data_IF_235600917048
#
_entry.id   IF_235600917048
#
_cell.length_a   1.000
_cell.length_b   1.000
_cell.length_c   1.000
_cell.angle_alpha   90.00
_cell.angle_beta   90.00
_cell.angle_gamma   90.00
#
_symmetry.space_group_name_H-M   'P 1'
#
loop_
_entity.id
_entity.type
_entity.pdbx_description
1 polymer ?
#
# COMPACT_ATOMS: atom_id res chain seq x y z
N UNK A 1 -24.41 -26.31 -11.99
CA UNK A 1 -23.16 -26.06 -10.93
C UNK A 1 -22.24 -24.81 -11.13
N UNK A 2 -22.42 -23.98 -11.64
CA UNK A 2 -21.99 -22.31 -12.03
C UNK A 2 -22.47 -21.33 -11.30
N UNK A 3 -21.87 -21.38 -9.90
CA UNK A 3 -22.19 -20.23 -8.91
C UNK A 3 -21.34 -19.59 -7.55
N UNK A 4 -20.37 -20.47 -7.63
CA UNK A 4 -19.58 -20.16 -6.38
C UNK A 4 -18.54 -18.96 -6.84
N UNK A 5 -18.16 -19.44 -7.84
CA UNK A 5 -16.96 -18.41 -8.16
C UNK A 5 -17.12 -17.27 -8.72
N UNK A 6 -18.75 -17.13 -9.23
CA UNK A 6 -18.88 -15.01 -9.33
C UNK A 6 -18.52 -14.45 -8.20
N UNK A 7 -19.45 -14.79 -7.56
CA UNK A 7 -19.36 -14.15 -6.05
C UNK A 7 -18.30 -13.83 -4.91
N UNK A 8 -16.88 -15.00 -5.17
CA UNK A 8 -15.70 -14.41 -4.56
C UNK A 8 -15.09 -13.66 -5.71
N UNK A 9 -15.29 -13.54 -6.57
CA UNK A 9 -14.40 -12.80 -8.03
C UNK A 9 -14.97 -11.35 -7.80
N UNK A 10 -16.45 -11.12 -7.52
CA UNK A 10 -17.21 -9.78 -7.62
C UNK A 10 -16.88 -9.51 -6.15
N UNK A 11 -16.29 -10.04 -4.71
CA UNK A 11 -16.09 -9.90 -3.17
C UNK A 11 -14.82 -9.26 -3.69
N UNK A 12 -13.90 -9.43 -4.14
CA UNK A 12 -12.36 -9.46 -4.55
C UNK A 12 -12.09 -8.33 -5.05
N UNK A 13 -12.94 -8.07 -6.32
CA UNK A 13 -12.94 -6.59 -6.82
C UNK A 13 -13.39 -5.48 -5.76
N UNK A 14 -14.40 -5.58 -5.46
CA UNK A 14 -15.10 -5.00 -3.97
C UNK A 14 -14.39 -4.25 -3.40
N UNK A 15 -13.25 -5.14 -2.59
CA UNK A 15 -12.20 -5.19 -1.70
C UNK A 15 -11.34 -4.18 -2.43
N UNK A 16 -10.87 -4.43 -3.32
CA UNK A 16 -9.72 -4.29 -4.09
C UNK A 16 -9.88 -2.64 -4.40
N UNK A 17 -10.67 -2.25 -4.84
CA UNK A 17 -11.62 -1.50 -4.98
C UNK A 17 -11.50 0.05 -3.17
N UNK A 18 -12.29 -0.55 -2.54
CA UNK A 18 -12.53 -0.16 -1.15
C UNK A 18 -10.66 0.29 -0.83
N UNK A 19 -9.82 -0.75 -0.87
CA UNK A 19 -8.23 -0.46 -0.36
C UNK A 19 -7.72 0.72 -1.22
N UNK A 20 -8.21 0.74 -2.67
CA UNK A 20 -7.36 2.00 -3.30
C UNK A 20 -7.93 3.00 -2.82
N UNK A 21 -9.06 2.94 -2.54
CA UNK A 21 -10.08 4.51 -2.39
C UNK A 21 -9.63 4.75 -1.03
N UNK A 22 -9.19 3.93 -0.01
CA UNK A 22 -8.80 4.37 1.81
C UNK A 22 -7.13 4.82 1.26
N UNK A 23 -5.99 4.36 0.63
CA UNK A 23 -4.90 4.37 0.15
C UNK A 23 -4.87 5.71 -0.44
N UNK A 24 -5.69 6.18 -1.75
CA UNK A 24 -6.12 7.88 -2.05
C UNK A 24 -5.96 8.74 -0.96
N UNK A 25 -7.43 8.35 -0.28
CA UNK A 25 -7.57 9.29 1.21
C UNK A 25 -6.13 9.66 2.04
N UNK A 26 -5.67 8.01 2.15
CA UNK A 26 -4.56 8.62 3.04
C UNK A 26 -2.93 9.32 2.27
N UNK A 27 -3.30 9.31 1.47
CA UNK A 27 -1.66 9.90 0.42
C UNK A 27 -2.46 11.20 0.56
N UNK A 28 -3.47 11.26 0.15
CA UNK A 28 -4.14 12.75 0.26
C UNK A 28 -3.52 13.51 1.62
N UNK A 29 -4.39 12.72 2.80
CA UNK A 29 -4.17 13.82 4.10
C UNK A 29 -3.04 13.24 4.09
N UNK A 30 -2.05 12.72 4.14
CA UNK A 30 -0.79 12.70 4.52
C UNK A 30 -0.05 13.64 3.97
N UNK A 31 0.21 14.11 2.46
CA UNK A 31 0.56 15.05 2.06
C UNK A 31 0.46 16.45 2.45
N UNK A 32 -1.47 16.77 2.20
CA UNK A 32 -2.03 17.90 3.37
C UNK A 32 -0.78 18.23 4.44
N UNK A 33 -1.24 17.26 5.37
CA UNK A 33 -0.17 17.72 6.63
C UNK A 33 1.03 17.79 6.57
N UNK A 34 1.99 17.42 5.51
CA UNK A 34 2.94 17.94 5.11
C UNK A 34 3.13 19.32 4.19
N UNK A 35 1.97 19.32 4.09
CA UNK A 35 2.37 20.72 3.11
C UNK A 35 2.81 20.71 1.67
N UNK A 36 2.60 19.46 1.12
CA UNK A 36 2.97 19.06 -0.02
C UNK A 36 1.84 19.60 -1.04
N UNK A 37 2.28 20.06 -2.56
CA UNK A 37 1.44 20.10 -3.49
C UNK A 37 0.93 18.67 -4.63
N UNK A 38 -0.01 18.46 -5.22
CA UNK A 38 0.01 17.56 -6.08
C UNK A 38 1.11 17.93 -6.80
N UNK A 39 1.66 18.91 -7.54
CA UNK A 39 2.43 19.09 -8.69
C UNK A 39 4.21 18.81 -7.90
N UNK A 40 4.20 19.08 -6.55
CA UNK A 40 5.40 18.50 -5.99
C UNK A 40 5.60 17.10 -5.93
N UNK A 41 4.74 16.23 -5.25
CA UNK A 41 3.96 14.61 -4.87
C UNK A 41 4.30 14.25 -6.29
N UNK A 42 3.98 14.27 -7.62
CA UNK A 42 3.80 14.16 -9.15
C UNK A 42 4.83 13.83 -9.44
N UNK A 43 5.90 15.20 -9.18
CA UNK A 43 7.04 14.77 -9.72
C UNK A 43 8.15 14.28 -9.34
N UNK A 44 7.93 13.74 -7.75
CA UNK A 44 8.81 13.17 -6.54
C UNK A 44 8.49 11.60 -7.50
N UNK A 45 7.08 10.92 -7.37
CA UNK A 45 6.96 9.64 -7.77
C UNK A 45 6.91 9.50 -9.64
N UNK A 46 7.22 10.72 -10.20
CA UNK A 46 7.12 10.29 -11.34
C UNK A 46 5.97 10.56 -12.38
N UNK A 47 4.75 10.94 -12.22
CA UNK A 47 3.61 10.69 -12.55
C UNK A 47 2.92 12.21 -12.56
N UNK A 48 1.50 12.18 -13.68
CA UNK A 48 1.43 13.30 -14.09
C UNK A 48 0.43 13.56 -12.86
N UNK A 49 0.00 15.10 -12.71
CA UNK A 49 -0.42 15.80 -11.70
C UNK A 49 -1.99 15.22 -11.70
N UNK A 50 -2.85 15.41 -12.91
CA UNK A 50 -4.01 14.91 -13.09
C UNK A 50 -3.95 13.90 -12.80
N UNK A 51 -3.38 12.56 -12.88
CA UNK A 51 -3.14 11.22 -12.27
C UNK A 51 -3.06 11.06 -10.91
N UNK A 52 -2.49 11.80 -9.92
CA UNK A 52 -2.45 11.80 -8.88
C UNK A 52 -3.39 12.20 -8.40
N UNK A 53 -4.17 13.49 -8.63
CA UNK A 53 -5.21 13.53 -8.43
C UNK A 53 -6.86 12.27 -8.51
N UNK A 54 -6.36 11.59 -9.47
CA UNK A 54 -7.41 10.82 -9.57
C UNK A 54 -6.92 9.29 -8.51
N UNK A 55 -5.60 9.52 -8.02
CA UNK A 55 -5.19 8.34 -7.10
C UNK A 55 -5.85 8.55 -5.67
N UNK A 56 -5.66 9.88 -5.39
CA UNK A 56 -6.07 10.61 -4.24
C UNK A 56 -7.76 10.67 -4.02
N UNK A 57 -8.47 10.71 -5.01
CA UNK A 57 -10.08 10.29 -5.55
C UNK A 57 -10.89 9.00 -5.35
N UNK A 58 -9.38 8.19 -5.07
CA UNK A 58 -9.91 6.43 -5.14
C UNK A 58 -10.13 6.42 -6.63
N UNK A 59 -9.90 6.49 -7.45
CA UNK A 59 -10.28 6.25 -9.00
C UNK A 59 -9.81 4.51 -9.03
N UNK A 60 -10.87 3.29 -8.52
CA UNK A 60 -10.46 1.60 -8.93
C UNK A 60 -10.12 1.76 -10.04
N UNK A 61 -9.43 2.02 -11.11
CA UNK A 61 -8.13 1.87 -12.31
C UNK A 61 -7.04 2.44 -11.86
N UNK A 62 -6.58 3.07 -11.12
CA UNK A 62 -5.70 3.18 -10.40
C UNK A 62 -4.67 2.10 -10.21
N UNK A 63 -3.26 1.99 -10.55
CA UNK A 63 -2.74 0.90 -10.36
C UNK A 63 -1.86 0.69 -9.07
N UNK A 64 -2.08 -0.37 -8.59
CA UNK A 64 -1.45 -0.57 -6.94
C UNK A 64 0.42 0.19 -6.87
N UNK A 65 0.64 0.07 -7.95
CA UNK A 65 2.08 0.37 -8.21
C UNK A 65 2.01 1.89 -7.99
N UNK A 66 1.04 2.66 -8.28
CA UNK A 66 1.29 3.95 -8.04
C UNK A 66 1.17 4.42 -6.73
N UNK A 67 0.46 3.79 -5.94
CA UNK A 67 -0.05 3.89 -4.65
C UNK A 67 0.83 3.35 -3.92
N UNK A 68 1.88 2.44 -4.71
CA UNK A 68 2.80 1.82 -3.64
C UNK A 68 4.03 3.62 -3.98
N UNK A 69 4.13 3.86 -4.49
CA UNK A 69 5.03 4.91 -5.20
C UNK A 69 4.55 6.26 -4.12
N UNK A 70 3.43 6.46 -3.97
CA UNK A 70 2.90 7.47 -3.94
C UNK A 70 3.50 7.16 -2.15
N UNK A 71 2.57 6.38 -1.41
CA UNK A 71 2.75 5.74 0.01
C UNK A 71 4.37 5.99 0.57
N UNK A 72 5.50 5.55 -0.59
CA UNK A 72 6.87 4.61 -0.15
C UNK A 72 7.41 6.80 0.18
N UNK A 73 7.33 7.55 -0.63
CA UNK A 73 7.48 9.07 -0.94
C UNK A 73 6.94 9.78 0.66
N UNK A 74 5.94 9.67 0.86
CA UNK A 74 5.12 9.65 2.16
C UNK A 74 5.48 9.28 3.37
N UNK A 75 6.42 8.22 3.28
CA UNK A 75 6.70 7.85 4.67
C UNK A 75 4.87 6.83 5.19
N UNK A 76 4.25 6.69 4.33
CA UNK A 76 3.19 5.60 4.64
C UNK A 76 3.70 4.05 4.79
N UNK A 77 3.02 3.83 5.88
CA UNK A 77 2.96 2.00 5.62
C UNK A 77 2.24 1.59 4.64
N UNK A 78 2.89 0.75 4.26
CA UNK A 78 2.30 0.02 2.75
C UNK A 78 1.41 -1.35 3.11
N UNK A 79 0.68 -1.53 4.37
CA UNK A 79 0.43 -2.70 5.27
C UNK A 79 -0.78 -2.81 4.32
N UNK A 80 -1.72 -1.02 4.32
CA UNK A 80 -2.91 -1.44 3.95
C UNK A 80 -3.50 -1.65 2.56
N UNK A 81 -1.92 -2.06 1.67
CA UNK A 81 -2.15 -2.53 0.34
C UNK A 81 -1.50 -3.76 0.39
N UNK A 82 -0.60 -4.37 0.95
CA UNK A 82 -0.49 -5.64 1.28
C UNK A 82 -1.23 -6.38 1.78
N UNK A 83 -1.61 -6.29 3.30
CA UNK A 83 -2.67 -7.21 3.99
C UNK A 83 -3.74 -7.36 3.51
N UNK A 84 -4.61 -7.04 3.06
CA UNK A 84 -5.27 -6.99 2.21
C UNK A 84 -5.21 -8.18 0.89
N UNK A 85 -4.03 -8.27 0.08
CA UNK A 85 -4.09 -8.97 -1.05
C UNK A 85 -3.47 -10.67 -0.30
N UNK A 86 -3.09 -10.53 1.12
CA UNK A 86 -2.70 -11.67 1.73
C UNK A 86 -4.09 -12.53 1.58
N UNK A 87 -4.87 -11.74 2.33
CA UNK A 87 -6.05 -12.40 2.45
C UNK A 87 -7.20 -12.63 1.42
N UNK A 88 -7.10 -12.12 -0.10
CA UNK A 88 -7.77 -12.38 -1.19
C UNK A 88 -6.98 -13.73 -1.67
N UNK A 89 -5.47 -13.45 -1.60
CA UNK A 89 -4.73 -14.70 -2.49
C UNK A 89 -4.79 -15.88 -1.84
N UNK A 90 -5.19 -15.94 -0.33
CA UNK A 90 -5.86 -17.06 0.57
C UNK A 90 -7.34 -17.58 0.69
N UNK A 91 -7.92 -17.08 -0.04
CA UNK A 91 -9.50 -16.99 -0.15
C UNK A 91 -10.06 -16.53 1.38
N UNK A 92 -9.42 -16.14 1.85
CA UNK A 92 -9.73 -15.63 3.36
C UNK A 92 -10.81 -14.47 3.71
N UNK A 93 -11.65 -13.79 4.13
CA UNK A 93 -12.05 -13.08 4.63
C UNK A 93 -11.66 -12.11 4.95
N UNK A 94 -11.40 -11.08 4.45
CA UNK A 94 -10.75 -9.15 4.74
C UNK A 94 -11.35 -8.77 5.77
N UNK A 95 -10.79 -8.59 6.89
CA UNK A 95 -11.74 -7.48 8.03
C UNK A 95 -11.76 -6.11 7.52
N UNK A 96 -13.10 -6.08 6.55
CA UNK A 96 -12.44 -4.42 6.27
C UNK A 96 -12.67 -3.47 7.46
N UNK A 97 -12.81 -3.76 8.93
CA UNK A 97 -12.53 -2.85 9.94
C UNK A 97 -11.02 -2.08 10.23
N UNK A 98 -9.87 -3.05 9.76
CA UNK A 98 -8.58 -3.12 9.78
C UNK A 98 -7.91 -1.89 8.62
N UNK A 99 -8.75 -1.84 7.93
CA UNK A 99 -8.59 -0.55 6.77
C UNK A 99 -8.30 0.84 7.64
N UNK A 100 -9.30 1.24 8.63
CA UNK A 100 -9.38 2.24 9.25
C UNK A 100 -8.46 2.56 10.56
N UNK A 101 -7.67 1.22 10.68
CA UNK A 101 -7.00 1.35 12.23
C UNK A 101 -5.67 2.04 11.03
N UNK A 102 -4.61 2.33 12.38
CA UNK A 102 -3.01 2.47 11.72
C UNK A 102 -2.28 1.00 11.60
N UNK A 103 -1.76 1.44 10.66
CA UNK A 103 -1.39 -0.36 10.34
C UNK A 103 0.43 -0.37 10.61
N UNK A 104 0.61 0.92 11.38
CA UNK A 104 1.94 1.06 11.75
C UNK A 104 2.62 -0.46 12.65
N UNK A 105 1.90 -0.63 13.59
CA UNK A 105 1.78 -1.26 14.10
C UNK A 105 2.08 -3.21 14.03
N UNK A 106 1.13 -3.20 13.16
CA UNK A 106 1.07 -4.74 12.82
C UNK A 106 2.12 -4.17 11.66
N UNK A 107 2.53 -4.25 10.66
CA UNK A 107 3.77 -3.77 9.91
C UNK A 107 4.86 -4.36 10.87
N UNK A 108 5.02 -3.40 12.06
CA UNK A 108 6.09 -3.84 12.92
C UNK A 108 6.51 -5.57 12.78
N UNK A 109 5.09 -5.40 13.60
CA UNK A 109 4.50 -6.99 14.04
C UNK A 109 4.81 -7.82 13.13
N UNK A 110 4.72 -7.94 11.62
CA UNK A 110 4.72 -8.29 10.38
C UNK A 110 6.50 -8.58 9.75
N UNK A 111 7.39 -7.42 10.19
CA UNK A 111 8.58 -7.50 10.01
C UNK A 111 9.54 -8.41 10.59
N UNK A 112 8.99 -8.40 12.00
CA UNK A 112 9.66 -9.10 13.25
C UNK A 112 9.10 -10.43 12.81
N UNK A 113 7.73 -10.78 12.72
CA UNK A 113 7.75 -12.18 12.33
C UNK A 113 8.17 -12.85 10.86
N UNK A 114 8.27 -12.05 10.22
CA UNK A 114 9.16 -12.69 8.98
C UNK A 114 10.49 -12.61 9.67
N UNK A 115 11.17 -11.73 10.10
CA UNK A 115 12.42 -11.78 10.42
C UNK A 115 12.81 -13.03 11.22
N UNK A 116 11.92 -13.41 12.40
CA UNK A 116 12.13 -14.25 12.57
C UNK A 116 11.92 -16.06 11.83
N UNK A 117 11.57 -16.20 10.56
CA UNK A 117 11.68 -17.55 9.81
C UNK A 117 13.05 -17.72 9.11
N UNK A 118 13.86 -17.05 10.11
CA UNK A 118 15.18 -17.09 9.45
C UNK A 118 15.84 -16.51 8.46
N UNK A 119 15.62 -14.64 8.17
CA UNK A 119 16.02 -14.35 6.92
C UNK A 119 17.40 -13.93 7.32
N UNK A 120 18.40 -14.70 7.80
CA UNK A 120 20.09 -14.46 8.17
C UNK A 120 20.61 -14.51 6.54
N UNK A 121 20.26 -15.23 5.71
CA UNK A 121 21.08 -15.27 4.21
C UNK A 121 20.76 -13.40 3.51
N UNK A 122 19.25 -13.11 3.66
CA UNK A 122 19.01 -12.37 2.96
C UNK A 122 18.69 -10.52 3.93
N UNK A 123 19.07 -10.48 4.94
CA UNK A 123 18.59 -9.26 5.56
C UNK A 123 20.46 -8.73 5.41
N UNK A 124 20.86 -9.09 4.39
CA UNK A 124 22.45 -8.21 4.37
C UNK A 124 22.12 -7.38 3.99
N UNK A 125 21.87 -6.15 4.52
CA UNK A 125 22.01 -4.89 4.58
C UNK A 125 22.60 -4.06 3.73
N UNK A 126 22.20 -4.07 1.70
CA UNK A 126 22.25 -3.34 1.33
C UNK A 126 22.98 -1.81 1.31
N UNK A 127 24.31 -1.59 1.62
CA UNK A 127 24.51 0.01 1.75
C UNK A 127 24.25 1.10 1.33
N UNK A 128 23.31 2.06 2.04
CA UNK A 128 23.29 2.80 1.07
C UNK A 128 24.25 3.56 0.34
N UNK A 129 24.02 3.69 -0.93
CA UNK A 129 25.37 4.94 -1.75
C UNK A 129 25.03 6.04 -1.17
N UNK A 130 25.86 6.16 -0.31
CA UNK A 130 26.82 7.33 0.68
C UNK A 130 27.40 7.05 1.67
N UNK A 131 27.57 6.23 2.63
CA UNK A 131 28.49 6.26 3.44
C UNK A 131 30.05 5.39 2.96
N UNK A 132 30.87 6.54 3.72
CA UNK A 132 32.39 5.72 3.25
C UNK A 132 32.34 4.71 4.15
N UNK A 133 34.15 4.09 3.56
CA UNK A 133 34.45 3.00 4.21
C UNK A 133 35.02 3.90 5.29
N UNK A 134 35.22 2.98 6.30
CA UNK A 134 36.25 2.93 7.76
C UNK A 134 36.40 1.81 7.54
#
# INVERSE_FOLDING_TARGET
MISSQGGAFEEGASILAEVKTISGRRIEERRRRRRISQEALAADVGIGVRWLREIESGNPKSRFDDHFRCAHALGLSAAHLLIPMLFLEHHMHFPRQLLQDDMNELEERCIEFIASFSLKPFLRRTPRPSEPFE
#
